data_IF_758483838002
#
_entry.id   IF_758483838002
#
_cell.length_a   1.000
_cell.length_b   1.000
_cell.length_c   1.000
_cell.angle_alpha   90.00
_cell.angle_beta   90.00
_cell.angle_gamma   90.00
#
_symmetry.space_group_name_H-M   'P 1'
#
loop_
_entity.id
_entity.type
_entity.pdbx_description
1 polymer ?
#
# COMPACT_ATOMS: atom_id res chain seq x y z
N UNK A 1 0.85 -8.90 22.27
CA UNK A 1 0.78 -7.30 21.61
C UNK A 1 0.94 -7.97 19.83
N UNK A 2 1.85 -8.62 19.73
CA UNK A 2 1.92 -8.87 18.17
C UNK A 2 0.34 -9.28 17.47
N UNK A 3 -0.32 -10.54 18.39
CA UNK A 3 -1.98 -10.91 18.38
C UNK A 3 -2.77 -9.38 18.01
N UNK A 4 -2.61 -8.82 19.05
CA UNK A 4 -3.58 -7.36 19.07
C UNK A 4 -3.58 -6.13 17.63
N UNK A 5 -2.19 -6.01 17.45
CA UNK A 5 -2.00 -5.21 16.09
C UNK A 5 -2.03 -5.93 14.96
N UNK A 6 -2.25 -6.96 15.10
CA UNK A 6 -2.38 -7.40 13.15
C UNK A 6 -3.34 -8.46 13.21
N UNK A 7 -4.10 -8.72 13.99
CA UNK A 7 -5.49 -9.70 14.16
C UNK A 7 -6.37 -9.29 14.49
N UNK A 8 -6.49 -8.16 15.08
CA UNK A 8 -7.59 -6.99 15.05
C UNK A 8 -8.46 -6.60 13.95
N UNK A 9 -7.30 -6.29 13.60
CA UNK A 9 -7.55 -4.91 12.15
C UNK A 9 -8.04 -6.20 10.89
N UNK A 10 -7.61 -7.16 10.87
CA UNK A 10 -7.90 -7.90 9.71
C UNK A 10 -9.99 -8.94 9.83
N UNK A 11 -9.92 -8.61 11.66
CA UNK A 11 -11.12 -9.24 11.64
C UNK A 11 -12.05 -8.02 11.83
N UNK A 12 -11.78 -6.52 11.80
CA UNK A 12 -12.47 -5.43 11.78
C UNK A 12 -13.35 -6.01 10.40
N UNK A 13 -12.61 -6.17 9.20
CA UNK A 13 -12.97 -6.20 7.75
C UNK A 13 -14.52 -7.06 8.28
N UNK A 14 -14.76 -8.10 8.77
CA UNK A 14 -16.03 -8.65 9.11
C UNK A 14 -17.25 -7.74 9.58
N UNK A 15 -16.62 -6.56 10.60
CA UNK A 15 -17.08 -5.37 11.16
C UNK A 15 -17.60 -4.40 9.67
N UNK A 16 -16.91 -4.00 8.95
CA UNK A 16 -16.77 -3.15 7.61
C UNK A 16 -18.15 -3.89 6.92
N UNK A 17 -17.70 -5.03 6.53
CA UNK A 17 -18.69 -6.15 5.18
C UNK A 17 -19.91 -5.55 5.98
N UNK A 18 -20.61 -5.73 7.23
CA UNK A 18 -21.72 -5.67 7.28
C UNK A 18 -22.23 -3.87 7.37
N UNK A 19 -20.94 -2.84 7.49
CA UNK A 19 -21.52 -1.86 7.41
C UNK A 19 -21.69 -1.09 5.88
N UNK A 20 -20.68 -1.98 5.44
CA UNK A 20 -21.19 -2.14 3.56
C UNK A 20 -22.23 -2.63 3.02
N UNK A 21 -22.64 -3.40 3.81
CA UNK A 21 -24.02 -4.30 3.11
C UNK A 21 -25.26 -3.75 3.82
N UNK A 22 -25.15 -2.79 4.19
CA UNK A 22 -26.05 -1.41 5.24
C UNK A 22 -26.39 -0.48 3.95
N UNK A 23 -25.50 -0.03 3.31
CA UNK A 23 -25.37 0.81 1.97
C UNK A 23 -26.40 0.41 0.97
N UNK A 24 -27.41 1.28 0.50
CA UNK A 24 -28.62 0.97 -0.22
C UNK A 24 -28.20 0.75 -1.85
N UNK A 25 -26.83 1.36 -2.12
CA UNK A 25 -26.07 1.64 -3.41
C UNK A 25 -25.14 0.41 -3.59
N UNK A 26 -24.51 -0.01 -2.31
CA UNK A 26 -23.28 -1.08 -2.40
C UNK A 26 -23.93 -2.94 -2.79
N UNK A 27 -23.37 -3.68 -3.94
CA UNK A 27 -23.48 -4.66 -4.22
C UNK A 27 -22.54 -5.25 -3.42
N UNK A 28 -23.06 -6.69 -3.16
CA UNK A 28 -21.91 -7.96 -2.94
C UNK A 28 -20.95 -7.81 -3.58
N UNK A 29 -20.85 -7.83 -4.87
CA UNK A 29 -19.62 -8.20 -5.43
C UNK A 29 -18.93 -6.65 -5.76
N UNK A 30 -19.07 -5.57 -5.40
CA UNK A 30 -18.65 -3.99 -5.22
C UNK A 30 -17.93 -4.36 -3.54
N UNK A 31 -18.60 -4.65 -3.09
CA UNK A 31 -18.20 -5.10 -1.19
C UNK A 31 -16.65 -6.06 -1.25
N UNK A 32 -16.79 -7.14 -2.01
CA UNK A 32 -16.21 -8.00 -2.03
C UNK A 32 -14.71 -7.21 -2.99
N UNK A 33 -15.32 -6.43 -4.23
CA UNK A 33 -13.75 -5.68 -4.69
C UNK A 33 -13.12 -4.71 -3.89
N UNK A 34 -13.86 -3.95 -2.92
CA UNK A 34 -13.00 -2.62 -1.90
C UNK A 34 -12.54 -3.52 -0.93
N UNK A 35 -12.70 -4.38 -0.70
CA UNK A 35 -11.89 -5.87 0.35
C UNK A 35 -11.22 -6.13 -0.56
N UNK A 36 -10.96 -6.60 -1.19
CA UNK A 36 -9.80 -7.82 -1.87
C UNK A 36 -8.77 -6.67 -2.62
N UNK A 37 -8.87 -5.69 -3.55
CA UNK A 37 -8.25 -5.01 -4.27
C UNK A 37 -7.05 -4.31 -3.71
N UNK A 38 -7.64 -3.59 -2.16
CA UNK A 38 -6.78 -3.25 -1.51
C UNK A 38 -6.03 -4.18 -0.64
N UNK A 39 -6.63 -5.29 -0.24
CA UNK A 39 -5.63 -6.53 0.43
C UNK A 39 -4.46 -6.87 -0.41
N UNK A 40 -4.71 -7.14 -1.79
CA UNK A 40 -3.48 -7.94 -2.85
C UNK A 40 -3.15 -6.76 -3.17
N UNK A 41 -2.94 -5.58 -3.82
CA UNK A 41 -2.07 -4.57 -3.68
C UNK A 41 -1.17 -4.14 -2.86
N UNK A 42 -1.55 -3.61 -1.43
CA UNK A 42 -0.57 -3.75 -0.02
C UNK A 42 -0.16 -5.20 -0.09
N UNK A 43 -0.24 -6.00 -0.20
CA UNK A 43 0.25 -7.30 -0.16
C UNK A 43 1.70 -7.57 -0.88
N UNK A 44 1.11 -6.94 -2.17
CA UNK A 44 2.24 -7.43 -3.51
C UNK A 44 3.27 -6.38 -3.17
N UNK A 45 2.72 -5.08 -3.13
CA UNK A 45 3.88 -3.89 -2.44
C UNK A 45 4.94 -4.27 -1.40
N UNK A 46 4.38 -4.75 -0.34
CA UNK A 46 5.18 -5.68 0.66
C UNK A 46 6.24 -6.65 0.21
N UNK A 47 5.42 -7.24 -0.16
CA UNK A 47 6.18 -8.54 -0.65
C UNK A 47 7.24 -8.37 -1.66
N UNK A 48 6.93 -7.03 -2.54
CA UNK A 48 8.00 -6.41 -3.58
C UNK A 48 9.10 -5.73 -2.18
N UNK A 49 8.65 -5.17 -1.84
CA UNK A 49 9.93 -4.08 -0.87
C UNK A 49 10.81 -4.84 0.34
N UNK A 50 9.37 -5.38 1.03
CA UNK A 50 10.22 -6.51 2.35
C UNK A 50 10.76 -7.13 2.12
N UNK A 51 10.59 -8.48 1.27
CA UNK A 51 10.66 -9.76 0.89
C UNK A 51 12.25 -9.74 -0.38
N UNK A 52 11.69 -8.57 -1.65
CA UNK A 52 12.28 -8.85 -2.46
C UNK A 52 13.77 -7.66 -2.28
N UNK A 53 13.08 -6.91 -2.42
CA UNK A 53 14.18 -5.28 -2.32
C UNK A 53 14.68 -5.24 -0.74
N UNK A 54 14.28 -5.65 0.44
CA UNK A 54 14.76 -5.81 2.18
C UNK A 54 14.79 -4.10 1.95
N UNK A 55 13.93 -3.46 1.99
CA UNK A 55 13.86 -2.10 1.66
C UNK A 55 13.23 -2.24 3.92
N UNK A 56 12.93 -3.26 3.62
CA UNK A 56 11.94 -3.27 5.29
C UNK A 56 11.86 -4.58 5.68
N UNK A 57 11.89 -4.80 7.31
CA UNK A 57 11.83 -6.11 7.87
C UNK A 57 10.99 -6.36 8.72
N UNK A 58 9.81 -7.21 9.07
CA UNK A 58 8.70 -7.26 9.86
C UNK A 58 9.57 -8.62 11.33
N UNK A 59 9.85 -8.34 12.65
CA UNK A 59 9.79 -9.17 13.19
C UNK A 59 9.02 -9.97 13.94
N UNK A 60 8.15 -10.38 12.87
CA UNK A 60 6.64 -11.06 13.38
C UNK A 60 6.86 -12.89 13.19
N UNK A 61 5.98 -13.57 13.85
CA UNK A 61 6.00 -14.94 14.54
C UNK A 61 5.88 -15.48 13.11
N UNK A 62 4.90 -14.62 12.22
CA UNK A 62 3.76 -15.56 11.05
C UNK A 62 3.99 -14.27 9.88
N UNK A 63 5.25 -14.86 9.15
CA UNK A 63 6.10 -14.40 7.72
C UNK A 63 5.64 -15.56 7.16
N UNK A 64 5.88 -15.50 5.55
CA UNK A 64 6.46 -15.75 4.69
C UNK A 64 7.46 -14.89 3.86
N UNK A 65 8.58 -15.44 3.97
CA UNK A 65 9.69 -14.93 2.95
C UNK A 65 10.40 -13.24 3.92
N UNK A 66 9.53 -13.25 5.05
CA UNK A 66 9.81 -11.98 6.01
C UNK A 66 8.93 -11.08 5.62
N UNK A 67 7.06 -11.48 4.95
CA UNK A 67 6.56 -10.95 4.59
C UNK A 67 4.99 -11.20 5.70
N UNK A 68 4.67 -10.97 6.16
CA UNK A 68 3.48 -11.31 7.17
C UNK A 68 2.52 -11.17 6.22
N UNK A 69 1.91 -12.40 6.96
CA UNK A 69 0.58 -13.10 5.73
C UNK A 69 -0.45 -12.65 5.94
N UNK A 70 -0.64 -11.82 6.74
CA UNK A 70 -1.92 -10.86 7.16
C UNK A 70 -1.81 -9.50 6.89
N UNK A 71 -0.50 -9.04 6.53
CA UNK A 71 -0.23 -8.06 6.16
C UNK A 71 -1.31 -7.03 4.89
N UNK A 72 -1.48 -8.02 3.94
CA UNK A 72 -2.56 -7.36 3.11
C UNK A 72 -4.14 -6.64 3.41
N UNK A 73 -4.10 -7.97 4.92
CA UNK A 73 -5.83 -7.84 5.38
C UNK A 73 -6.02 -6.26 6.32
N UNK A 74 -4.49 -6.41 7.08
CA UNK A 74 -4.60 -5.21 8.15
C UNK A 74 -4.22 -3.77 7.32
N UNK A 75 -3.88 -3.65 6.29
CA UNK A 75 -4.13 -1.95 5.17
C UNK A 75 -5.28 -1.94 5.04
N UNK A 76 -5.91 -3.21 4.33
CA UNK A 76 -7.45 -3.49 3.27
C UNK A 76 -8.39 -2.82 4.39
N UNK A 77 -8.00 -3.36 5.89
CA UNK A 77 -8.93 -2.58 6.68
C UNK A 77 -8.88 -1.07 7.19
N UNK A 78 -7.65 -0.78 7.13
CA UNK A 78 -7.36 0.85 7.55
C UNK A 78 -8.10 1.57 6.02
N UNK A 79 -8.20 0.95 4.69
CA UNK A 79 -8.79 1.76 3.66
C UNK A 79 -10.04 1.13 3.78
N UNK A 80 -10.40 0.15 3.63
CA UNK A 80 -11.71 0.17 4.17
C UNK A 80 -12.56 0.85 5.23
N UNK A 81 -12.22 1.16 5.81
CA UNK A 81 -12.55 2.19 7.08
C UNK A 81 -12.85 3.56 6.90
N UNK A 82 -11.51 4.06 5.91
CA UNK A 82 -12.36 5.22 5.58
C UNK A 82 -12.94 5.36 4.25
N UNK A 83 -12.96 4.50 3.31
CA UNK A 83 -13.96 4.50 2.35
C UNK A 83 -15.44 4.88 3.01
N UNK A 84 -15.73 3.72 4.21
CA UNK A 84 -16.99 3.28 4.83
C UNK A 84 -17.34 5.05 5.85
N UNK A 85 -16.40 5.76 5.83
CA UNK A 85 -16.25 7.25 6.24
C UNK A 85 -16.90 7.78 5.05
N UNK A 86 -16.13 7.48 3.73
CA UNK A 86 -16.44 8.78 2.86
C UNK A 86 -17.68 8.22 2.27
N UNK A 87 -18.17 6.55 2.67
CA UNK A 87 -18.96 5.98 1.73
C UNK A 87 -20.44 6.88 0.60
N UNK A 88 -20.73 7.90 1.16
CA UNK A 88 -21.70 9.24 0.31
C UNK A 88 -20.68 9.75 -0.65
N UNK A 89 -19.59 10.03 -0.86
CA UNK A 89 -18.78 10.58 -1.72
C UNK A 89 -18.31 9.33 -2.81
N UNK A 90 -18.35 8.05 -2.79
CA UNK A 90 -18.33 7.04 -3.33
C UNK A 90 -19.43 6.22 -3.74
N UNK A 91 -21.13 7.03 -3.46
CA UNK A 91 -22.10 6.66 -4.16
C UNK A 91 -21.89 7.47 -5.71
N UNK A 92 -23.00 6.53 -6.61
CA UNK A 92 -23.23 6.63 -8.11
C UNK A 92 -24.36 7.77 -8.36
N UNK A 93 -23.91 8.54 -9.00
CA UNK A 93 -23.42 8.50 -10.39
C UNK A 93 -22.12 9.12 -10.21
N UNK A 94 -20.77 8.80 -10.70
CA UNK A 94 -19.59 8.65 -10.59
C UNK A 94 -19.47 10.30 -11.40
N UNK A 95 -18.79 10.66 -10.46
CA UNK A 95 -18.11 12.20 -11.48
C UNK A 95 -16.47 12.55 -10.92
N UNK A 96 -15.98 13.60 -12.09
CA UNK A 96 -14.69 13.59 -11.75
C UNK A 96 -14.22 14.49 -10.68
N UNK A 97 -15.56 15.41 -9.99
CA UNK A 97 -15.58 16.29 -8.77
C UNK A 97 -15.09 15.08 -7.45
N UNK A 98 -16.26 14.47 -7.65
CA UNK A 98 -16.18 13.70 -6.26
C UNK A 98 -14.96 12.35 -6.13
N UNK A 99 -14.68 11.98 -7.40
CA UNK A 99 -13.28 10.97 -7.56
C UNK A 99 -11.90 11.94 -6.67
N UNK A 100 -12.13 12.84 -7.68
CA UNK A 100 -10.85 13.90 -6.88
C UNK A 100 -10.89 14.39 -5.52
N UNK A 101 -12.16 14.54 -5.07
CA UNK A 101 -12.21 14.85 -3.96
C UNK A 101 -12.25 13.50 -2.58
N UNK A 102 -12.60 12.62 -3.32
CA UNK A 102 -12.72 11.08 -2.33
C UNK A 102 -10.94 10.35 -2.23
N UNK A 103 -10.47 10.77 -3.63
CA UNK A 103 -9.05 10.33 -3.85
C UNK A 103 -8.00 11.15 -3.00
N UNK A 104 -8.06 12.46 -3.11
CA UNK A 104 -7.67 14.05 -2.03
C UNK A 104 -7.70 12.82 -0.38
N UNK A 105 -9.05 12.57 -0.22
CA UNK A 105 -9.46 12.89 1.12
C UNK A 105 -9.04 11.21 2.09
N UNK A 106 -8.72 10.28 1.38
CA UNK A 106 -8.26 9.06 1.52
C UNK A 106 -6.70 9.05 1.41
N UNK A 107 -6.31 9.54 0.16
CA UNK A 107 -4.64 10.20 0.27
C UNK A 107 -4.29 10.68 1.97
N UNK A 108 -4.99 12.42 2.23
CA UNK A 108 -4.60 12.86 3.42
C UNK A 108 -4.70 11.76 4.71
N UNK A 109 -6.00 11.31 4.93
CA UNK A 109 -5.85 9.91 6.01
C UNK A 109 -5.01 9.13 5.90
N UNK A 110 -5.03 8.19 4.93
CA UNK A 110 -3.80 7.23 4.91
C UNK A 110 -2.63 8.14 5.15
N UNK A 111 -1.57 9.49 4.60
CA UNK A 111 -1.00 9.99 4.71
C UNK A 111 -0.32 10.22 6.46
N UNK A 112 -1.54 10.35 7.32
CA UNK A 112 -1.58 10.46 8.70
C UNK A 112 -1.46 9.11 9.50
N UNK A 113 -2.43 8.20 9.15
CA UNK A 113 -3.29 7.24 9.96
C UNK A 113 -1.97 5.63 9.76
N UNK A 114 -1.54 5.99 8.26
CA UNK A 114 -0.52 4.98 7.86
C UNK A 114 0.85 5.39 8.71
N UNK A 115 0.91 6.59 8.61
CA UNK A 115 2.29 6.98 9.29
C UNK A 115 2.56 6.60 10.61
N UNK A 116 1.53 7.10 11.25
CA UNK A 116 1.20 6.61 12.67
C UNK A 116 1.36 5.21 13.03
N UNK A 117 1.04 4.29 12.31
CA UNK A 117 0.65 3.09 12.60
C UNK A 117 2.33 2.99 12.31
N UNK A 118 3.01 3.01 10.88
CA UNK A 118 4.16 2.59 10.75
C UNK A 118 5.13 3.07 11.98
N UNK A 119 5.24 4.09 12.31
CA UNK A 119 5.50 4.79 13.67
C UNK A 119 5.82 4.08 14.65
N UNK A 120 4.37 3.67 15.18
CA UNK A 120 3.79 2.61 16.54
C UNK A 120 5.03 1.19 16.24
N UNK A 121 4.81 0.44 14.99
CA UNK A 121 5.28 -0.35 14.76
C UNK A 121 6.69 -0.44 14.67
N UNK A 122 7.53 0.85 14.55
CA UNK A 122 8.90 0.60 14.73
C UNK A 122 8.99 0.94 16.02
N UNK A 123 8.19 1.74 16.72
CA UNK A 123 8.75 1.86 18.63
C UNK A 123 8.14 0.42 18.89
N UNK A 124 7.46 -0.03 18.87
CA UNK A 124 7.16 -1.53 19.37
C UNK A 124 8.64 -2.75 18.83
N UNK A 125 9.07 -1.98 17.73
CA UNK A 125 10.29 -3.07 16.97
C UNK A 125 9.71 -4.45 16.30
N UNK A 126 8.52 -3.95 16.28
CA UNK A 126 8.09 -5.25 14.69
C UNK A 126 8.77 -4.71 13.89
N UNK A 127 8.68 -3.68 13.02
CA UNK A 127 9.44 -3.03 11.96
C UNK A 127 10.61 -2.20 11.98
N UNK A 128 11.42 -3.00 11.38
CA UNK A 128 12.77 -2.68 11.16
C UNK A 128 12.80 -1.53 9.48
N UNK A 129 13.50 -0.67 9.09
CA UNK A 129 13.35 0.16 8.29
C UNK A 129 14.76 0.33 7.85
N UNK A 130 15.63 0.10 6.02
CA UNK A 130 16.66 -0.19 5.78
C UNK A 130 16.79 0.14 4.82
N UNK A 131 15.83 1.17 4.42
CA UNK A 131 15.61 2.43 3.29
C UNK A 131 17.64 3.16 3.73
N UNK A 132 18.45 2.60 3.55
CA UNK A 132 20.08 3.31 4.15
C UNK A 132 20.64 4.26 3.27
N UNK A 133 20.41 4.10 1.64
CA UNK A 133 21.04 4.89 0.78
C UNK A 133 20.74 6.61 1.30
N UNK A 134 19.43 6.82 1.50
CA UNK A 134 18.94 7.98 1.56
C UNK A 134 19.21 8.89 3.30
N UNK A 135 19.23 7.91 4.09
CA UNK A 135 19.51 8.28 5.55
C UNK A 135 20.55 8.07 6.46
N UNK A 136 21.85 8.23 6.59
CA UNK A 136 22.74 7.65 7.06
C UNK A 136 22.82 8.01 8.56
N UNK A 137 22.81 7.25 9.10
CA UNK A 137 22.54 7.11 10.73
C UNK A 137 21.84 7.99 11.24
N UNK A 138 20.16 8.34 10.72
CA UNK A 138 19.44 8.43 11.33
C UNK A 138 17.97 7.62 12.20
N UNK A 139 17.74 8.12 13.51
CA UNK A 139 16.78 6.93 14.39
C UNK A 139 15.93 6.81 13.15
N UNK A 140 15.10 5.40 13.72
CA UNK A 140 14.22 4.87 12.73
C UNK A 140 13.29 5.63 12.85
N UNK A 141 12.67 5.82 13.85
CA UNK A 141 11.45 6.87 13.93
C UNK A 141 11.41 8.57 12.78
N UNK A 142 12.44 8.69 12.78
CA UNK A 142 13.41 10.04 11.43
C UNK A 142 12.58 9.48 10.30
N UNK A 143 13.26 8.61 10.18
CA UNK A 143 13.66 7.98 8.86
C UNK A 143 11.59 7.65 8.14
N UNK A 144 10.91 6.76 9.14
CA UNK A 144 9.28 6.99 8.93
C UNK A 144 8.44 7.99 8.76
N UNK A 145 9.18 9.12 9.83
CA UNK A 145 8.32 10.20 9.56
C UNK A 145 8.60 11.20 8.38
N UNK A 146 9.77 11.21 7.25
CA UNK A 146 10.25 11.08 6.38
C UNK A 146 9.25 10.64 4.80
N UNK A 147 9.47 9.26 4.95
CA UNK A 147 8.83 8.44 4.00
C UNK A 147 7.29 8.13 3.88
N UNK A 148 6.96 8.15 5.37
CA UNK A 148 5.23 7.76 5.80
C UNK A 148 4.54 8.44 4.79
N UNK A 149 4.63 9.50 5.43
CA UNK A 149 3.35 10.88 4.80
C UNK A 149 3.22 10.54 3.21
N UNK A 150 4.52 10.37 2.50
CA UNK A 150 4.36 10.55 0.72
C UNK A 150 3.94 9.11 0.86
N UNK A 151 4.38 7.78 1.40
CA UNK A 151 4.42 6.18 1.30
C UNK A 151 3.04 6.12 0.96
N UNK A 152 2.26 6.45 2.08
CA UNK A 152 0.55 6.33 2.75
C UNK A 152 -0.44 7.14 1.37
N UNK A 153 0.26 8.34 1.81
CA UNK A 153 -0.44 9.30 0.96
C UNK A 153 -0.55 8.66 -0.53
N UNK A 154 0.51 8.25 -1.27
CA UNK A 154 -0.12 7.40 -2.58
C UNK A 154 -0.77 6.10 -2.53
N UNK A 155 -0.72 5.10 -1.20
CA UNK A 155 -1.23 4.59 -1.31
C UNK A 155 -2.65 4.92 -0.93
N UNK A 156 -3.10 5.48 -0.34
CA UNK A 156 -4.30 6.20 -0.10
C UNK A 156 -5.07 7.06 -1.50
N UNK A 157 -4.43 7.89 -2.16
CA UNK A 157 -4.81 8.13 -3.64
C UNK A 157 -4.87 7.25 -4.51
N UNK A 158 -3.94 6.27 -5.00
CA UNK A 158 -4.23 5.06 -5.47
C UNK A 158 -5.31 4.31 -5.11
N UNK A 159 -5.58 3.78 -3.85
CA UNK A 159 -6.53 3.22 -3.65
C UNK A 159 -8.28 3.47 -4.12
N UNK A 160 -8.16 5.46 -3.50
CA UNK A 160 -9.46 5.96 -3.71
C UNK A 160 -9.64 5.98 -5.37
N UNK A 161 -8.80 6.10 -6.40
CA UNK A 161 -8.81 5.99 -7.70
C UNK A 161 -9.39 4.91 -8.19
N UNK A 162 -8.85 3.37 -7.43
CA UNK A 162 -8.90 2.33 -7.74
C UNK A 162 -10.70 1.78 -7.35
N UNK A 163 -11.48 2.63 -5.88
CA UNK A 163 -12.57 2.15 -5.68
C UNK A 163 -13.47 3.11 -6.46
N UNK A 164 -12.86 4.11 -7.16
CA UNK A 164 -13.73 4.77 -8.39
C UNK A 164 -14.02 4.07 -9.83
N UNK A 165 -13.00 3.02 -9.73
CA UNK A 165 -12.79 2.74 -11.37
C UNK A 165 -13.66 1.55 -11.00
N UNK A 166 -13.81 1.01 -9.82
CA UNK A 166 -14.84 -0.05 -9.41
C UNK A 166 -15.72 0.02 -9.01
N UNK A 167 -16.26 1.24 -8.79
CA UNK A 167 -17.83 1.74 -8.57
C UNK A 167 -18.46 2.23 -9.76
N UNK A 168 -17.69 2.47 -10.91
CA UNK A 168 -18.21 2.58 -12.10
C UNK A 168 -18.59 1.67 -12.74
N UNK A 169 -17.09 0.30 -13.21
CA UNK A 169 -17.64 -0.70 -13.59
C UNK A 169 -18.51 -1.91 -12.91
N UNK A 170 -18.39 -2.21 -11.88
CA UNK A 170 -19.57 -2.83 -10.85
C UNK A 170 -20.93 -2.54 -10.79
N UNK A 171 -20.78 -1.16 -10.68
CA UNK A 171 -21.93 -0.38 -10.70
C UNK A 171 -22.93 0.27 -11.36
N UNK A 172 -22.03 1.27 -12.01
CA UNK A 172 -23.01 1.94 -12.95
C UNK A 172 -23.08 1.17 -14.55
N UNK A 173 -21.58 0.71 -14.89
CA UNK A 173 -21.77 0.14 -15.70
C UNK A 173 -22.43 -1.12 -16.25
N UNK A 174 -23.49 -1.66 -17.30
CA UNK A 174 -23.85 -2.78 -18.12
C UNK A 174 -22.94 -3.76 -18.77
N UNK A 175 -21.53 -3.45 -18.81
CA UNK A 175 -21.51 -4.36 -19.18
C UNK A 175 -20.81 -5.53 -18.65
N UNK A 176 -20.49 -6.89 -19.44
CA UNK A 176 -19.99 -8.09 -18.85
C UNK A 176 -18.62 -7.60 -18.85
N UNK A 177 -17.94 -7.00 -17.81
CA UNK A 177 -16.51 -7.48 -17.53
C UNK A 177 -16.33 -8.82 -16.51
N UNK A 178 -15.54 -9.46 -16.75
CA UNK A 178 -15.19 -10.12 -15.74
C UNK A 178 -14.68 -9.98 -14.05
N UNK A 179 -15.55 -10.18 -13.39
CA UNK A 179 -14.61 -9.92 -11.86
C UNK A 179 -12.93 -9.50 -11.58
N UNK A 180 -12.36 -10.78 -11.97
CA UNK A 180 -11.33 -11.30 -12.20
C UNK A 180 -10.15 -10.42 -12.70
N UNK A 181 -10.69 -9.47 -14.05
CA UNK A 181 -9.96 -8.52 -14.60
C UNK A 181 -10.25 -7.40 -14.08
N UNK A 182 -11.61 -6.59 -13.69
CA UNK A 182 -11.91 -5.80 -12.73
C UNK A 182 -10.68 -6.15 -11.83
N UNK A 183 -10.34 -6.52 -10.69
CA UNK A 183 -9.74 -6.80 -9.97
C UNK A 183 -8.15 -6.95 -10.11
N UNK A 184 -7.99 -7.43 -11.05
CA UNK A 184 -6.37 -7.28 -11.82
C UNK A 184 -6.18 -5.91 -12.21
N UNK A 185 -6.86 -4.92 -12.95
CA UNK A 185 -6.95 -3.63 -12.79
C UNK A 185 -6.69 -3.11 -12.20
N UNK A 186 -7.67 -2.94 -11.19
CA UNK A 186 -8.08 -2.17 -9.92
C UNK A 186 -6.28 -2.45 -9.05
N UNK A 187 -6.16 -3.88 -8.82
CA UNK A 187 -4.73 -4.08 -8.25
C UNK A 187 -3.67 -3.38 -8.36
N UNK A 188 -3.76 -3.29 -10.03
CA UNK A 188 -2.65 -2.79 -10.77
C UNK A 188 -2.52 -1.37 -10.83
N UNK A 189 -3.75 -0.37 -10.52
CA UNK A 189 -3.96 0.81 -10.17
C UNK A 189 -3.19 1.26 -9.24
N UNK A 190 -3.71 0.05 -7.82
CA UNK A 190 -2.85 0.71 -6.57
C UNK A 190 -1.27 0.38 -6.51
N UNK A 191 -0.73 -0.69 -7.19
CA UNK A 191 0.65 -1.14 -7.22
C UNK A 191 1.40 -0.28 -8.39
N UNK A 192 1.01 0.11 -9.59
CA UNK A 192 1.89 0.34 -10.68
C UNK A 192 2.50 2.56 -10.37
N UNK A 193 2.32 2.95 -9.49
CA UNK A 193 3.36 3.71 -8.63
C UNK A 193 3.74 3.49 -8.24
N UNK A 194 3.96 2.36 -6.90
CA UNK A 194 4.89 1.54 -6.56
C UNK A 194 6.34 0.97 -6.89
N UNK A 195 5.46 0.66 -8.05
CA UNK A 195 6.52 -0.19 -9.03
C UNK A 195 7.50 0.20 -9.75
N UNK A 196 6.47 1.01 -10.15
CA UNK A 196 8.20 2.78 -10.54
C UNK A 196 8.88 2.86 -9.56
N UNK A 197 8.10 3.27 -8.50
CA UNK A 197 9.17 3.52 -7.19
C UNK A 197 10.49 2.42 -7.11
N UNK A 198 10.06 1.02 -7.26
CA UNK A 198 10.83 0.00 -7.08
C UNK A 198 11.83 0.10 -8.05
N UNK A 199 11.38 0.04 -9.32
CA UNK A 199 12.20 0.53 -10.70
C UNK A 199 13.47 1.42 -11.01
N UNK A 200 12.79 2.28 -10.09
CA UNK A 200 13.59 3.44 -10.02
C UNK A 200 14.97 2.99 -8.69
N UNK A 201 14.29 2.55 -7.55
CA UNK A 201 15.89 1.86 -6.47
C UNK A 201 16.19 1.27 -7.16
N UNK A 202 16.06 0.09 -7.97
CA UNK A 202 16.67 -0.87 -8.59
C UNK A 202 17.93 -0.22 -9.63
N UNK A 203 17.64 0.74 -10.39
CA UNK A 203 17.92 1.48 -11.47
C UNK A 203 19.59 1.80 -10.84
N UNK A 204 19.07 2.63 -9.90
CA UNK A 204 19.73 3.61 -9.10
C UNK A 204 20.71 2.62 -8.51
N UNK A 205 21.19 1.50 -7.41
CA UNK A 205 21.51 0.64 -7.28
C UNK A 205 22.51 -0.13 -8.20
N UNK A 206 21.77 -0.25 -9.39
CA UNK A 206 22.72 -0.83 -10.71
C UNK A 206 23.66 0.34 -10.84
N UNK A 207 23.20 1.40 -11.31
CA UNK A 207 24.65 2.18 -11.35
C UNK A 207 25.21 2.87 -10.63
N UNK A 208 25.13 2.40 -9.09
CA UNK A 208 26.05 2.70 -8.73
C UNK A 208 26.90 1.79 -8.00
N UNK A 209 26.77 0.51 -8.68
CA UNK A 209 27.13 -0.81 -8.19
C UNK A 209 28.78 -0.94 -9.60
N UNK A 210 27.91 -0.02 -10.84
CA UNK A 210 29.04 0.17 -11.92
C UNK A 210 30.08 0.98 -11.99
N UNK A 211 29.71 2.30 -11.38
CA UNK A 211 30.14 3.11 -10.77
C UNK A 211 31.49 3.00 -10.03
N UNK A 212 31.34 2.27 -9.22
CA UNK A 212 31.88 1.87 -8.01
C UNK A 212 33.06 0.72 -8.86
N UNK A 213 32.83 -0.10 -9.46
CA UNK A 213 33.47 -1.04 -10.57
C UNK A 213 34.33 -0.43 -11.28
N UNK A 214 33.96 0.67 -11.99
CA UNK A 214 34.69 1.46 -13.26
C UNK A 214 35.97 2.30 -12.12
N UNK A 215 35.85 3.02 -11.03
CA UNK A 215 36.76 3.13 -9.80
C UNK A 215 37.89 2.49 -9.48
N UNK A 216 37.01 1.37 -8.97
CA UNK A 216 38.23 -0.10 -8.65
C UNK A 216 39.05 -0.49 -9.67
N UNK A 217 38.56 -0.38 -10.70
CA UNK A 217 39.26 -1.09 -12.21
C UNK A 217 40.22 0.06 -12.92
N UNK A 218 39.80 1.42 -12.28
CA UNK A 218 41.04 2.13 -12.72
C UNK A 218 42.01 2.37 -11.89
N UNK A 219 42.16 2.22 -10.32
CA UNK A 219 43.03 2.20 -9.43
C UNK A 219 43.95 0.90 -9.64
N UNK A 220 43.48 -0.27 -10.01
CA UNK A 220 44.44 -1.31 -10.20
C UNK A 220 45.09 -1.00 -11.83
N UNK A 221 44.59 -0.82 -12.72
CA UNK A 221 45.22 -0.24 -13.97
C UNK A 221 46.39 0.65 -13.53
N UNK A 222 46.42 2.20 -12.67
CA UNK A 222 47.29 2.46 -12.17
C UNK A 222 48.13 2.29 -11.24
N UNK A 223 48.14 1.45 -10.75
CA UNK A 223 49.41 1.06 -9.55
C UNK A 223 49.96 -0.68 -10.48
N UNK A 224 49.95 -0.85 -12.10
CA UNK A 224 50.86 -1.30 -12.52
C UNK A 224 51.65 -0.82 -13.78
#
# INVERSE_FOLDING_TARGET
MEIAALWILPLALLIEYQFWQSIAWATPVFIFYVITVPALAAYIIVATGAGWLKLWKFNLKYTVGKVPIQIGLVYSSVINFFLLIFAELLSPPSSISLTVLTTILIAVSGAILGSLYDIALVHYRFLEVYIRPFYKREKTIKIVAAYGPWFFGLMGFAAGLSVKFGEYLLIETNQFISLGMVIAVGTLIIYAPFLFYFLFIIEHKRHKAESRNKVEGVAETTSS
#
